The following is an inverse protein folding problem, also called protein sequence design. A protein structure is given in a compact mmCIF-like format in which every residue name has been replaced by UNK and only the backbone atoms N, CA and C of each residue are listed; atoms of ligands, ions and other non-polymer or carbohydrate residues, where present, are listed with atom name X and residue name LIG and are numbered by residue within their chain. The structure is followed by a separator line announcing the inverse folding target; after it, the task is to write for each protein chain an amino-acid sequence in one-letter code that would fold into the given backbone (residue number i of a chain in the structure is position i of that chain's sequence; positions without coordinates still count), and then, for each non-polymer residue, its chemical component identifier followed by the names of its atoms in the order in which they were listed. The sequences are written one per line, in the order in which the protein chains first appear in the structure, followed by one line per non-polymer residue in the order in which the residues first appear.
data_IF_841996034661
#
_entry.id   IF_841996034661
#
_cell.length_a   1.000
_cell.length_b   1.000
_cell.length_c   1.000
_cell.angle_alpha   90.00
_cell.angle_beta   90.00
_cell.angle_gamma   90.00
#
_symmetry.space_group_name_H-M   'P 1'
#
loop_
_entity.id
_entity.type
_entity.pdbx_description
1 polymer ?
#
# COMPACT_ATOMS: atom_id res chain seq x y z
N UNK A 1 13.52 -1.62 37.03
CA UNK A 1 12.17 -1.08 36.83
C UNK A 1 12.30 0.01 35.26
N UNK A 2 13.05 0.94 35.72
CA UNK A 2 13.17 1.81 34.65
C UNK A 2 13.23 1.59 33.15
N UNK A 3 13.42 1.01 32.70
CA UNK A 3 13.79 0.81 31.18
C UNK A 3 12.53 0.13 30.97
N UNK A 4 11.64 -0.63 31.65
CA UNK A 4 10.19 -1.13 30.93
C UNK A 4 9.54 -0.33 30.88
N UNK A 5 9.28 0.75 31.97
CA UNK A 5 8.83 1.74 31.40
C UNK A 5 8.50 2.99 30.74
N UNK A 6 9.92 3.44 30.44
CA UNK A 6 10.32 4.31 29.61
C UNK A 6 10.22 3.60 27.61
N UNK A 7 10.34 2.41 27.55
CA UNK A 7 10.12 1.54 26.67
C UNK A 7 8.79 2.01 26.35
N UNK A 8 7.37 1.46 27.50
CA UNK A 8 6.08 1.75 27.38
C UNK A 8 5.71 3.14 26.99
N UNK A 9 6.15 4.09 27.40
CA UNK A 9 6.25 5.59 27.51
C UNK A 9 6.60 6.01 25.95
N UNK A 10 7.57 5.36 25.28
CA UNK A 10 8.24 5.82 23.97
C UNK A 10 7.05 5.29 22.88
N UNK A 11 6.65 3.38 23.05
CA UNK A 11 5.94 3.03 22.40
C UNK A 11 4.52 4.15 22.82
N UNK A 12 3.45 4.40 23.44
CA UNK A 12 2.41 5.49 23.77
C UNK A 12 2.37 6.87 22.76
N UNK A 13 3.61 7.30 22.95
CA UNK A 13 4.07 8.45 22.39
C UNK A 13 4.01 8.32 20.72
N UNK A 14 4.93 7.58 20.49
CA UNK A 14 5.01 6.73 18.67
C UNK A 14 3.61 6.48 18.66
N UNK A 15 2.64 5.90 19.03
CA UNK A 15 1.20 5.64 18.85
C UNK A 15 0.12 6.65 18.38
N UNK A 16 0.83 7.34 19.41
CA UNK A 16 -0.45 9.15 19.36
C UNK A 16 0.28 9.58 18.21
N UNK A 17 1.61 9.66 18.07
CA UNK A 17 1.63 10.90 16.62
C UNK A 17 1.70 9.48 15.51
N UNK A 18 2.07 8.92 15.66
CA UNK A 18 1.03 8.01 14.21
C UNK A 18 -0.42 8.24 13.94
N UNK A 19 -0.97 8.20 14.77
CA UNK A 19 -2.50 7.50 14.42
C UNK A 19 -3.12 9.02 14.50
N UNK A 20 -2.41 10.23 15.20
CA UNK A 20 -3.17 11.31 15.40
C UNK A 20 -2.43 12.41 14.31
N UNK A 21 -1.88 13.32 14.49
CA UNK A 21 -0.93 14.19 13.86
C UNK A 21 -0.44 13.35 12.77
N UNK A 22 0.69 12.58 12.30
CA UNK A 22 0.83 12.00 11.28
C UNK A 22 -0.38 11.80 10.40
N UNK A 23 -1.41 10.76 10.69
CA UNK A 23 -2.37 10.29 10.14
C UNK A 23 -3.21 12.00 9.55
N UNK A 24 -3.12 13.09 10.18
CA UNK A 24 -3.70 14.15 9.66
C UNK A 24 -2.94 14.88 8.46
N UNK A 25 -2.09 14.58 8.78
CA UNK A 25 -0.66 15.02 7.74
C UNK A 25 -0.99 14.60 6.70
N UNK A 26 -1.28 13.22 6.37
CA UNK A 26 -1.23 12.37 5.31
C UNK A 26 -2.52 12.36 4.41
N UNK A 27 -3.46 12.89 5.37
CA UNK A 27 -5.06 12.83 4.77
C UNK A 27 -5.07 14.15 3.97
N UNK A 28 -4.33 15.15 4.36
CA UNK A 28 -4.23 16.81 4.13
C UNK A 28 -3.13 16.80 2.60
N UNK A 29 -2.02 15.95 2.59
CA UNK A 29 -0.98 15.62 1.84
C UNK A 29 -2.04 14.86 0.38
N UNK A 30 -2.66 14.15 1.15
CA UNK A 30 -3.55 13.87 -0.19
C UNK A 30 -4.87 14.34 -1.00
N UNK A 31 -5.38 15.30 0.27
CA UNK A 31 -6.06 16.33 -0.35
C UNK A 31 -5.25 17.35 -1.50
N UNK A 32 -4.50 17.60 -0.68
CA UNK A 32 -3.87 18.88 -1.61
C UNK A 32 -3.03 18.29 -3.07
N UNK A 33 -3.07 17.30 -2.95
CA UNK A 33 -2.38 16.60 -4.26
C UNK A 33 -3.86 16.56 -5.37
N UNK A 34 -4.69 15.87 -4.46
CA UNK A 34 -6.46 15.82 -5.24
C UNK A 34 -6.87 17.52 -6.04
N UNK A 35 -6.64 18.44 -5.38
CA UNK A 35 -7.10 19.69 -5.56
C UNK A 35 -5.60 20.28 -6.67
N UNK A 36 -4.33 20.04 -6.52
CA UNK A 36 -4.03 20.05 -7.99
C UNK A 36 -3.96 19.45 -9.18
N UNK A 37 -4.47 18.36 -8.93
CA UNK A 37 -4.69 17.73 -10.26
C UNK A 37 -6.34 18.36 -10.85
N UNK A 38 -7.11 18.56 -10.12
CA UNK A 38 -8.39 19.26 -10.50
C UNK A 38 -7.69 20.92 -11.17
N UNK A 39 -7.00 21.68 -10.59
CA UNK A 39 -7.15 22.70 -10.83
C UNK A 39 -6.30 23.28 -12.08
N UNK A 40 -4.90 22.01 -12.02
CA UNK A 40 -4.52 21.43 -13.76
C UNK A 40 -5.71 21.27 -14.52
N UNK A 41 -6.24 19.88 -14.25
CA UNK A 41 -7.32 20.16 -14.95
C UNK A 41 -8.29 21.23 -15.61
N UNK A 42 -8.78 21.85 -14.80
CA UNK A 42 -9.39 23.66 -15.12
C UNK A 42 -8.63 24.55 -15.55
N UNK A 43 -7.20 24.48 -15.50
CA UNK A 43 -6.35 25.47 -16.19
C UNK A 43 -6.21 25.18 -17.78
N UNK A 44 -6.33 23.85 -17.51
CA UNK A 44 -6.17 23.09 -19.52
C UNK A 44 -7.68 23.41 -19.83
N UNK A 45 -8.67 23.83 -19.66
CA UNK A 45 -10.11 23.93 -19.63
C UNK A 45 -10.37 25.57 -20.31
N UNK A 46 -9.82 26.21 -18.99
CA UNK A 46 -9.87 27.75 -19.10
C UNK A 46 -8.62 27.99 -20.51
N UNK A 47 -7.76 26.87 -20.56
CA UNK A 47 -7.07 27.44 -22.30
C UNK A 47 -7.59 27.08 -22.99
N UNK A 48 -8.88 26.37 -23.50
CA UNK A 48 -9.63 25.99 -24.48
C UNK A 48 -8.74 24.84 -24.96
N UNK A 49 -8.26 24.04 -24.44
CA UNK A 49 -7.55 22.63 -24.34
C UNK A 49 -8.57 21.36 -24.16
N UNK A 50 -9.76 22.08 -23.60
CA UNK A 50 -11.10 21.09 -23.26
C UNK A 50 -11.84 21.84 -22.82
N UNK A 51 -13.35 21.50 -23.18
CA UNK A 51 -14.87 22.67 -23.17
C UNK A 51 -15.19 22.18 -21.57
N UNK A 52 -15.89 23.28 -21.07
CA UNK A 52 -16.13 23.01 -19.99
C UNK A 52 -17.73 21.85 -19.95
N UNK A 53 -17.98 21.92 -21.18
CA UNK A 53 -19.45 21.29 -21.34
C UNK A 53 -18.69 20.10 -21.87
N UNK A 54 -17.70 19.66 -22.42
CA UNK A 54 -17.38 18.38 -22.20
C UNK A 54 -17.73 17.23 -21.41
N UNK A 55 -18.10 16.35 -21.49
CA UNK A 55 -18.82 15.05 -20.91
C UNK A 55 -17.81 14.03 -19.75
N UNK A 56 -16.64 14.32 -20.79
CA UNK A 56 -15.64 13.96 -20.31
C UNK A 56 -14.76 14.74 -18.65
N UNK A 57 -14.65 16.25 -19.32
CA UNK A 57 -14.46 17.44 -18.18
C UNK A 57 -15.11 17.38 -16.87
N UNK A 58 -16.83 16.95 -17.51
CA UNK A 58 -17.78 17.03 -16.05
C UNK A 58 -17.52 15.50 -15.28
N UNK A 59 -17.66 14.62 -15.84
CA UNK A 59 -17.11 13.18 -15.47
C UNK A 59 -16.05 12.72 -14.08
N UNK A 60 -14.69 13.85 -15.22
CA UNK A 60 -13.50 14.01 -14.31
C UNK A 60 -13.69 14.71 -13.23
N UNK A 61 -14.56 15.84 -13.14
CA UNK A 61 -14.64 17.28 -12.15
C UNK A 61 -15.44 16.18 -11.13
N UNK A 62 -16.08 15.46 -11.60
CA UNK A 62 -17.30 14.66 -10.41
C UNK A 62 -16.46 13.62 -9.54
N UNK A 63 -15.71 12.76 -10.03
CA UNK A 63 -14.59 11.86 -9.23
C UNK A 63 -13.96 12.53 -8.70
N UNK A 64 -12.75 13.50 -8.89
CA UNK A 64 -12.12 14.45 -8.57
C UNK A 64 -12.82 15.12 -7.05
N UNK A 65 -13.72 15.61 -7.29
CA UNK A 65 -14.23 16.43 -6.48
C UNK A 65 -14.88 15.04 -5.43
N UNK A 66 -15.81 14.44 -5.81
CA UNK A 66 -15.76 12.97 -4.77
C UNK A 66 -14.83 12.88 -3.89
N UNK A 67 -13.43 12.11 -4.84
CA UNK A 67 -12.04 12.46 -3.95
C UNK A 67 -11.76 12.71 -3.02
N UNK A 68 -11.70 14.36 -3.15
CA UNK A 68 -11.56 15.22 -2.42
C UNK A 68 -12.37 15.60 -1.22
N UNK A 69 -13.50 15.71 -1.11
CA UNK A 69 -15.05 15.16 -0.15
C UNK A 69 -14.40 14.10 0.85
N UNK A 70 -14.40 13.01 -0.19
CA UNK A 70 -14.15 11.95 0.72
C UNK A 70 -12.89 11.55 1.34
N UNK A 71 -11.98 12.38 1.08
CA UNK A 71 -10.48 11.87 1.28
C UNK A 71 -9.97 11.30 2.60
N UNK A 72 -10.94 11.86 3.65
CA UNK A 72 -10.47 11.12 4.91
C UNK A 72 -11.28 9.79 5.15
N UNK A 73 -12.03 9.52 4.08
CA UNK A 73 -12.81 7.61 4.45
C UNK A 73 -11.76 6.83 3.01
N UNK A 74 -10.91 7.61 2.80
CA UNK A 74 -10.02 6.68 2.11
C UNK A 74 -8.93 5.97 2.48
N UNK A 75 -9.12 5.03 3.35
CA UNK A 75 -7.92 3.70 4.09
C UNK A 75 -8.22 2.74 3.70
N UNK A 76 -7.02 1.74 3.86
CA UNK A 76 -6.71 0.50 3.17
C UNK A 76 -8.14 -0.28 3.93
N UNK A 77 -8.62 -0.48 5.22
CA UNK A 77 -9.45 -1.13 5.72
C UNK A 77 -10.89 -1.25 4.53
N UNK A 78 -10.98 0.28 4.63
CA UNK A 78 -12.23 0.53 3.42
C UNK A 78 -12.23 0.33 1.98
N UNK A 79 -10.74 0.49 1.64
CA UNK A 79 -10.22 -0.10 0.48
C UNK A 79 -10.56 -1.64 -0.03
N UNK A 80 -10.16 -2.36 1.14
CA UNK A 80 -10.35 -3.94 1.30
C UNK A 80 -11.78 -4.21 1.17
N UNK A 81 -12.26 -4.07 2.31
CA UNK A 81 -13.42 -4.11 2.45
C UNK A 81 -14.78 -3.81 1.16
N UNK A 82 -14.74 -2.57 0.39
CA UNK A 82 -14.75 -2.16 -0.56
C UNK A 82 -14.76 -3.67 -1.64
N UNK A 83 -13.36 -3.72 -1.95
CA UNK A 83 -13.29 -5.20 -2.44
C UNK A 83 -14.33 -6.42 -2.76
N UNK A 84 -13.74 -6.47 -1.40
CA UNK A 84 -14.88 -7.77 -0.66
C UNK A 84 -16.56 -7.67 -0.50
N UNK A 85 -16.69 -6.44 -0.32
CA UNK A 85 -18.19 -6.10 -0.65
C UNK A 85 -18.95 -6.09 -2.12
N UNK A 86 -18.23 -5.08 -2.94
CA UNK A 86 -18.84 -5.02 -4.11
C UNK A 86 -18.40 -6.37 -4.94
N UNK A 87 -19.67 -6.65 -5.45
CA UNK A 87 -19.84 -7.52 -6.80
C UNK A 87 -18.80 -7.04 -8.13
N UNK A 88 -18.29 -8.00 -8.93
CA UNK A 88 -17.89 -8.28 -10.08
C UNK A 88 -18.80 -7.11 -11.14
N UNK A 89 -20.04 -7.47 -11.07
CA UNK A 89 -21.35 -7.00 -11.90
C UNK A 89 -21.49 -5.47 -11.28
N UNK A 90 -21.41 -4.87 -10.22
CA UNK A 90 -21.42 -3.45 -9.23
C UNK A 90 -20.09 -2.98 -9.87
N UNK A 91 -19.07 -3.44 -9.94
CA UNK A 91 -17.66 -2.82 -10.68
C UNK A 91 -18.02 -2.64 -11.95
N UNK A 92 -18.74 -3.69 -12.80
CA UNK A 92 -19.03 -3.40 -14.28
C UNK A 92 -19.67 -2.49 -14.38
N UNK A 93 -20.79 -2.26 -13.45
CA UNK A 93 -22.13 -0.78 -14.00
C UNK A 93 -21.21 0.31 -13.87
N UNK A 94 -20.30 0.76 -12.66
CA UNK A 94 -20.10 1.83 -12.18
C UNK A 94 -18.87 2.26 -13.76
N UNK A 95 -18.04 1.20 -13.65
CA UNK A 95 -16.85 1.34 -14.96
C UNK A 95 -17.84 1.56 -15.93
N UNK A 96 -18.95 0.83 -16.90
CA UNK A 96 -19.44 1.38 -18.08
C UNK A 96 -20.65 2.37 -17.87
N UNK A 97 -20.93 2.97 -16.71
CA UNK A 97 -21.42 4.31 -16.51
C UNK A 97 -20.72 5.70 -16.51
N UNK A 98 -19.18 5.18 -15.87
CA UNK A 98 -18.14 6.17 -16.74
C UNK A 98 -17.77 6.17 -17.80
N UNK A 99 -17.28 5.01 -18.10
CA UNK A 99 -17.04 4.94 -19.89
C UNK A 99 -18.23 5.61 -21.05
N UNK A 100 -19.51 5.00 -20.74
CA UNK A 100 -20.28 5.75 -21.51
C UNK A 100 -20.22 7.33 -21.07
N UNK A 101 -20.07 8.15 -20.68
CA UNK A 101 -19.87 9.74 -20.11
C UNK A 101 -18.94 10.03 -20.60
N UNK A 102 -18.08 9.11 -20.34
CA UNK A 102 -16.27 9.79 -21.40
C UNK A 102 -16.17 9.70 -23.01
N UNK A 103 -17.23 8.26 -23.26
CA UNK A 103 -17.40 8.16 -24.79
C UNK A 103 -18.18 9.10 -25.14
N UNK A 104 -18.49 9.91 -24.74
CA UNK A 104 -19.41 11.14 -25.16
C UNK A 104 -18.73 12.19 -25.41
N UNK A 105 -17.44 12.27 -25.32
CA UNK A 105 -16.86 13.40 -25.53
C UNK A 105 -15.37 12.68 -26.43
N UNK A 106 -14.82 13.79 -27.13
CA UNK A 106 -13.79 13.65 -28.47
C UNK A 106 -12.52 12.92 -27.63
N UNK A 107 -11.75 12.22 -28.64
CA UNK A 107 -10.58 11.20 -28.41
C UNK A 107 -9.65 12.04 -27.52
N UNK A 108 -9.46 13.39 -27.45
CA UNK A 108 -8.45 13.75 -27.44
C UNK A 108 -8.91 14.37 -25.33
N UNK A 109 -9.94 15.25 -25.68
CA UNK A 109 -10.42 15.34 -24.20
C UNK A 109 -10.80 14.42 -23.23
N UNK A 110 -11.12 12.89 -23.66
CA UNK A 110 -10.95 11.67 -23.02
C UNK A 110 -9.55 11.31 -22.60
N UNK A 111 -8.52 11.23 -23.20
CA UNK A 111 -7.13 11.04 -22.78
C UNK A 111 -6.54 11.96 -22.12
N UNK A 112 -6.73 13.45 -22.56
CA UNK A 112 -6.34 14.26 -21.34
C UNK A 112 -7.22 14.48 -19.96
N UNK A 113 -8.38 14.22 -19.88
CA UNK A 113 -9.11 13.58 -18.81
C UNK A 113 -8.85 12.29 -17.82
N UNK A 114 -8.17 11.44 -18.71
CA UNK A 114 -7.32 9.56 -18.26
C UNK A 114 -6.45 10.25 -17.41
N UNK A 115 -5.28 11.28 -18.11
CA UNK A 115 -4.46 11.53 -17.82
C UNK A 115 -4.26 12.22 -16.12
N UNK A 116 -5.63 12.99 -16.16
CA UNK A 116 -5.47 13.96 -14.58
C UNK A 116 -5.94 12.80 -13.75
N UNK A 117 -7.22 11.52 -14.13
CA UNK A 117 -7.90 10.83 -13.45
C UNK A 117 -6.49 10.11 -12.87
N UNK A 118 -5.55 9.77 -13.75
CA UNK A 118 -4.70 8.71 -13.35
C UNK A 118 -3.77 9.33 -12.07
N UNK A 119 -3.04 10.66 -12.20
CA UNK A 119 -2.32 11.58 -11.28
C UNK A 119 -2.69 11.07 -9.93
N UNK A 120 -4.48 10.96 -9.87
CA UNK A 120 -4.96 11.48 -8.69
C UNK A 120 -5.24 9.93 -8.04
N UNK A 121 -5.65 8.74 -8.97
CA UNK A 121 -5.28 7.70 -8.94
C UNK A 121 -4.10 7.19 -8.00
N UNK A 122 -2.93 7.64 -9.20
CA UNK A 122 -1.44 7.15 -7.97
C UNK A 122 -1.25 8.07 -6.72
N UNK A 123 -2.14 9.18 -7.06
CA UNK A 123 -1.98 9.85 -5.11
C UNK A 123 -2.12 8.98 -4.69
N UNK A 124 -3.83 8.90 -4.12
CA UNK A 124 -4.04 7.70 -3.69
C UNK A 124 -3.78 6.68 -3.35
N UNK A 125 -2.94 5.18 -4.34
CA UNK A 125 -2.57 4.51 -4.57
C UNK A 125 -1.56 4.76 -3.13
N UNK A 126 -0.20 6.03 -3.64
CA UNK A 126 0.77 6.39 -2.85
C UNK A 126 0.09 6.63 -0.84
N UNK A 127 -1.14 7.01 -0.95
CA UNK A 127 -1.71 6.81 0.34
C UNK A 127 -2.19 6.25 1.20
N UNK A 128 -2.54 5.12 0.16
CA UNK A 128 -2.98 3.69 0.66
C UNK A 128 -1.81 3.15 1.41
N UNK A 129 -0.59 2.77 0.06
CA UNK A 129 0.64 2.19 0.82
C UNK A 129 1.76 2.54 1.43
N UNK A 130 1.56 3.89 1.90
CA UNK A 130 2.24 5.03 2.93
C UNK A 130 1.84 4.75 4.28
N UNK A 131 0.47 3.90 4.42
CA UNK A 131 -0.59 3.81 5.81
C UNK A 131 0.45 2.90 6.62
N UNK A 132 0.36 3.32 8.41
CA UNK A 132 0.79 2.90 9.28
C UNK A 132 0.49 1.45 9.38
N UNK A 133 -0.99 1.09 8.72
CA UNK A 133 -1.56 -0.22 8.72
C UNK A 133 -0.69 -1.27 7.54
N UNK A 134 -0.04 -0.51 6.68
CA UNK A 134 0.42 -1.54 5.57
C UNK A 134 2.06 -1.66 6.78
N UNK A 135 2.30 -0.63 6.99
CA UNK A 135 3.56 -1.57 7.59
C UNK A 135 3.90 -2.24 8.48
N UNK A 136 2.48 -2.08 9.43
CA UNK A 136 2.00 -3.31 10.11
C UNK A 136 1.79 -4.35 9.95
N UNK A 137 1.27 -4.57 8.81
CA UNK A 137 1.11 -5.91 7.68
C UNK A 137 2.06 -6.41 7.21
N UNK A 138 3.29 -5.50 6.38
CA UNK A 138 3.44 -6.44 5.54
C UNK A 138 5.09 -6.54 6.13
N UNK A 139 5.80 -5.84 7.69
CA UNK A 139 6.92 -5.85 8.27
C UNK A 139 7.12 -7.59 8.68
N UNK A 140 5.69 -7.89 9.41
CA UNK A 140 5.76 -9.40 9.34
C UNK A 140 5.87 -10.32 8.44
N UNK A 141 5.36 -10.35 7.43
CA UNK A 141 5.27 -11.39 6.62
C UNK A 141 6.45 -11.09 5.98
N UNK A 142 7.08 -10.18 5.18
CA UNK A 142 8.48 -10.11 4.75
C UNK A 142 9.50 -10.94 6.03
N UNK A 143 9.08 -10.37 7.09
CA UNK A 143 10.36 -11.32 8.21
C UNK A 143 9.58 -12.67 8.58
N UNK A 144 8.64 -13.00 8.16
CA UNK A 144 7.89 -14.46 8.25
C UNK A 144 8.87 -15.16 6.99
N UNK A 145 8.86 -14.64 5.66
CA UNK A 145 9.29 -15.36 4.44
C UNK A 145 10.86 -14.94 4.25
N UNK A 146 11.42 -14.37 4.75
CA UNK A 146 13.31 -14.46 5.32
C UNK A 146 13.24 -15.75 6.06
N UNK A 147 12.41 -15.95 7.37
CA UNK A 147 12.92 -16.49 8.41
C UNK A 147 12.55 -17.90 7.69
N UNK A 148 11.84 -18.46 6.66
CA UNK A 148 11.33 -19.88 6.20
C UNK A 148 12.43 -19.48 5.05
N UNK A 149 13.43 -18.45 4.60
CA UNK A 149 14.10 -18.85 3.20
C UNK A 149 15.47 -19.22 4.55
N UNK A 150 15.52 -18.85 5.48
CA UNK A 150 16.73 -18.84 5.96
C UNK A 150 16.73 -20.27 6.65
N UNK A 151 15.52 -20.92 7.89
CA UNK A 151 15.27 -21.97 7.53
C UNK A 151 15.75 -23.15 6.69
N UNK A 152 15.39 -23.02 5.34
CA UNK A 152 15.72 -23.38 4.48
C UNK A 152 17.32 -23.58 4.32
N UNK A 153 17.98 -22.40 3.81
CA UNK A 153 19.35 -22.20 3.89
C UNK A 153 20.06 -23.20 4.91
N UNK A 154 19.73 -22.64 6.10
CA UNK A 154 20.64 -23.67 7.18
C UNK A 154 20.16 -24.97 7.34
N UNK A 155 18.91 -25.59 7.01
CA UNK A 155 18.88 -26.92 6.43
C UNK A 155 19.98 -27.86 5.44
N UNK A 156 19.54 -26.45 4.55
CA UNK A 156 20.93 -27.08 3.38
C UNK A 156 22.23 -27.04 3.70
N UNK A 157 23.12 -26.36 4.83
CA UNK A 157 23.72 -26.21 5.06
C UNK A 157 24.54 -27.18 5.98
N UNK A 158 23.45 -27.95 6.76
CA UNK A 158 23.33 -28.74 7.52
C UNK A 158 23.41 -30.13 6.56
N UNK A 159 22.55 -30.44 5.83
CA UNK A 159 22.84 -31.32 5.03
C UNK A 159 23.98 -31.68 4.62
N UNK A 160 24.57 -30.70 3.90
CA UNK A 160 25.63 -30.74 3.50
C UNK A 160 26.83 -30.96 4.26
N UNK A 161 26.95 -30.65 4.92
CA UNK A 161 27.83 -30.85 6.32
C UNK A 161 27.75 -31.94 7.47
N UNK A 162 26.62 -32.79 7.02
CA UNK A 162 26.38 -34.18 7.35
C UNK A 162 27.67 -34.87 7.80
N UNK A 163 28.26 -35.24 6.63
CA UNK A 163 29.72 -35.78 6.39
C UNK A 163 30.85 -35.85 7.22
N UNK A 164 30.78 -34.32 7.65
CA UNK A 164 31.96 -34.14 8.56
C UNK A 164 31.38 -34.38 10.20
N UNK A 165 30.06 -33.99 10.27
CA UNK A 165 29.73 -34.39 11.82
C UNK A 165 29.98 -35.66 11.79
N UNK A 166 29.48 -36.99 11.32
CA UNK A 166 29.16 -38.44 11.00
C UNK A 166 31.13 -38.74 11.31
N UNK A 167 32.13 -37.93 11.32
CA UNK A 167 33.11 -37.72 11.34
C UNK A 167 33.79 -37.65 12.73
N UNK A 168 33.33 -36.23 12.87
CA UNK A 168 33.46 -36.03 14.20
C UNK A 168 32.89 -37.07 15.32
N UNK A 169 31.34 -37.09 15.26
CA UNK A 169 31.29 -38.25 16.30
C UNK A 169 31.64 -39.76 16.60
N UNK A 170 32.16 -40.07 15.10
CA UNK A 170 33.34 -41.27 15.23
C UNK A 170 34.60 -41.16 16.06
N UNK A 171 35.18 -39.90 16.43
CA UNK A 171 36.08 -38.99 17.35
C UNK A 171 35.69 -39.48 18.62
N UNK A 172 34.76 -38.34 19.14
CA UNK A 172 33.82 -38.49 20.03
C UNK A 172 33.24 -39.88 20.55
N UNK A 173 33.01 -40.98 20.15
CA UNK A 173 32.57 -42.06 20.18
C UNK A 173 34.25 -42.95 20.75
N UNK A 174 35.07 -42.77 20.28
CA UNK A 174 36.20 -43.13 20.16
C UNK A 174 36.76 -42.56 21.84
N UNK A 175 37.17 -41.86 21.66
CA UNK A 175 37.14 -40.46 23.10
C UNK A 175 36.29 -41.22 24.62
N UNK A 176 35.25 -41.46 24.13
CA UNK A 176 34.23 -42.27 25.23
C UNK A 176 34.36 -43.47 25.57
N UNK A 177 34.75 -44.39 24.41
CA UNK A 177 35.17 -45.69 24.99
C UNK A 177 36.72 -45.44 25.60
N UNK A 178 37.26 -44.86 25.43
CA UNK A 178 38.67 -45.04 26.26
C UNK A 178 38.69 -44.71 27.91
N UNK A 179 37.73 -44.08 27.75
CA UNK A 179 37.04 -43.38 29.76
C UNK A 179 36.50 -44.35 30.11
N UNK A 180 35.88 -45.47 30.10
CA UNK A 180 35.40 -46.88 30.28
C UNK A 180 35.93 -48.06 30.11
N UNK A 181 37.34 -47.64 29.86
CA UNK A 181 38.00 -48.95 29.92
C UNK A 181 38.80 -48.74 30.86
#
# INVERSE_FOLDING_TARGET
MNTALAGLISFAALCWFILGPYNRYRIDRLRQDLFRARDDLFLRAAAEDISFDSRAYQASRTVLNGMIRYTHRISLVRFFLSILIMTKDDVARVHAEMDQQMSASSAADRKLCEEYLRKAHLSVAYHLITSPFMFALVIPLIAMALGKLGAKLARKIVRWQSPRFETLDGVFYREGMTLIA
#
